data_IF_231199925928
#
_entry.id   IF_231199925928
#
_cell.length_a   1.000
_cell.length_b   1.000
_cell.length_c   1.000
_cell.angle_alpha   90.00
_cell.angle_beta   90.00
_cell.angle_gamma   90.00
#
_symmetry.space_group_name_H-M   'P 1'
#
loop_
_entity.id
_entity.type
_entity.pdbx_description
1 polymer ?
#
# COMPACT_ATOMS: atom_id res chain seq x y z
N UNK A 1 -19.55 7.17 -24.66
CA UNK A 1 -18.39 7.33 -23.02
C UNK A 1 -17.81 8.63 -23.13
N UNK A 2 -18.34 9.00 -21.40
CA UNK A 2 -18.12 9.81 -21.06
C UNK A 2 -16.47 10.32 -21.17
N UNK A 3 -15.46 11.33 -21.07
CA UNK A 3 -14.45 11.22 -21.10
C UNK A 3 -14.33 11.13 -19.42
N UNK A 4 -12.76 10.31 -19.11
CA UNK A 4 -11.85 10.23 -17.87
C UNK A 4 -11.36 11.32 -17.24
N UNK A 5 -12.28 12.05 -16.95
CA UNK A 5 -12.13 13.24 -16.13
C UNK A 5 -12.53 13.41 -14.87
N UNK A 6 -13.41 12.38 -14.26
CA UNK A 6 -13.31 12.15 -12.80
C UNK A 6 -13.09 11.13 -12.30
N UNK A 7 -12.72 11.38 -10.86
CA UNK A 7 -12.22 10.49 -10.23
C UNK A 7 -12.83 9.82 -8.89
N UNK A 8 -13.31 8.78 -8.21
CA UNK A 8 -14.04 8.21 -7.40
C UNK A 8 -12.69 8.61 -6.18
N UNK A 9 -13.38 9.46 -5.25
CA UNK A 9 -12.16 9.03 -3.83
C UNK A 9 -12.95 8.44 -3.30
N UNK A 10 -12.86 7.10 -2.39
CA UNK A 10 -13.19 6.54 -1.32
C UNK A 10 -12.39 6.89 -0.46
N UNK A 11 -12.91 6.65 1.00
CA UNK A 11 -11.96 6.37 2.37
C UNK A 11 -12.78 4.95 2.79
N UNK A 12 -11.11 4.59 2.93
CA UNK A 12 -11.81 2.68 3.62
C UNK A 12 -11.09 2.53 4.98
N UNK A 13 -10.56 3.63 5.58
CA UNK A 13 -10.20 3.39 7.24
C UNK A 13 -9.01 2.86 7.49
N UNK A 14 -8.83 2.16 8.41
CA UNK A 14 -7.30 1.84 8.23
C UNK A 14 -7.56 0.11 7.82
N UNK A 15 -6.56 -0.30 7.07
CA UNK A 15 -7.05 -1.66 6.25
C UNK A 15 -5.27 -2.20 6.06
N UNK A 16 -5.38 -3.51 6.52
CA UNK A 16 -3.96 -3.98 6.18
C UNK A 16 -3.67 -4.10 4.78
N UNK A 17 -2.19 -3.96 5.14
CA UNK A 17 -1.54 -3.72 3.72
C UNK A 17 -1.57 -4.52 2.48
N UNK A 18 -1.53 -5.88 2.62
CA UNK A 18 -2.02 -7.42 1.34
C UNK A 18 -3.65 -7.25 1.48
N UNK A 19 -4.29 -6.79 2.40
CA UNK A 19 -5.50 -6.68 1.58
C UNK A 19 -5.66 -5.51 0.75
N UNK A 20 -4.96 -3.63 1.12
CA UNK A 20 -5.41 -3.12 0.42
C UNK A 20 -4.56 -3.25 -1.53
N UNK A 21 -3.43 -3.62 -0.90
CA UNK A 21 -2.68 -4.20 -2.05
C UNK A 21 -3.49 -4.88 -3.44
N UNK A 22 -4.18 -5.95 -2.50
CA UNK A 22 -5.55 -6.58 -3.47
C UNK A 22 -6.40 -5.92 -4.37
N UNK A 23 -6.99 -5.69 -3.23
CA UNK A 23 -8.26 -4.22 -3.43
C UNK A 23 -7.51 -3.47 -4.57
N UNK A 24 -6.60 -2.95 -4.83
CA UNK A 24 -5.75 -2.34 -5.68
C UNK A 24 -5.23 -2.79 -7.18
N UNK A 25 -5.09 -3.73 -7.20
CA UNK A 25 -4.52 -4.62 -8.00
C UNK A 25 -6.25 -5.16 -8.80
N UNK A 26 -6.91 -5.32 -7.87
CA UNK A 26 -8.68 -5.83 -8.68
C UNK A 26 -9.07 -3.97 -9.58
N UNK A 27 -9.15 -3.47 -8.70
CA UNK A 27 -9.64 -1.97 -8.93
C UNK A 27 -8.57 -1.90 -10.60
N UNK A 28 -7.66 -1.92 -10.31
CA UNK A 28 -6.43 -1.51 -11.72
C UNK A 28 -7.12 -2.28 -12.69
N UNK A 29 -7.44 -3.43 -12.76
CA UNK A 29 -8.23 -4.55 -13.59
C UNK A 29 -9.43 -4.03 -13.83
N UNK A 30 -10.03 -3.60 -13.44
CA UNK A 30 -11.64 -3.27 -13.61
C UNK A 30 -11.45 -1.75 -14.16
N UNK A 31 -11.09 -0.67 -13.69
CA UNK A 31 -10.36 0.99 -14.56
C UNK A 31 -9.92 0.39 -15.74
N UNK A 32 -9.02 -0.67 -16.26
CA UNK A 32 -8.24 -1.21 -17.50
C UNK A 32 -9.50 -1.05 -18.40
N UNK A 33 -10.43 -2.59 -18.31
CA UNK A 33 -11.26 -2.53 -18.57
C UNK A 33 -12.42 -2.25 -18.89
N UNK A 34 -12.42 -0.57 -18.39
CA UNK A 34 -13.62 0.49 -18.30
C UNK A 34 -15.13 0.05 -17.46
N UNK A 35 -14.61 -1.15 -16.79
CA UNK A 35 -16.00 -1.63 -15.98
C UNK A 35 -15.86 -0.44 -14.58
N UNK A 36 -15.08 0.63 -14.42
CA UNK A 36 -15.21 0.92 -12.93
C UNK A 36 -14.30 2.58 -13.85
N UNK A 37 -15.33 3.29 -12.66
CA UNK A 37 -13.94 4.91 -12.95
C UNK A 37 -12.74 4.94 -12.57
N UNK A 38 -11.69 5.65 -12.63
CA UNK A 38 -10.26 6.32 -12.12
C UNK A 38 -11.23 6.57 -10.72
N UNK A 39 -10.08 5.75 -10.00
CA UNK A 39 -10.91 5.78 -8.36
C UNK A 39 -9.43 6.07 -7.61
N UNK A 40 -9.36 6.57 -6.55
CA UNK A 40 -8.56 6.73 -5.55
C UNK A 40 -9.10 6.47 -4.15
N UNK A 41 -8.01 5.54 -3.93
CA UNK A 41 -8.14 4.90 -2.91
C UNK A 41 -7.66 5.49 -1.19
N UNK A 42 -7.93 6.19 -0.63
CA UNK A 42 -7.47 6.44 0.32
C UNK A 42 -7.93 5.62 1.95
N UNK A 43 -6.65 5.71 2.34
CA UNK A 43 -6.53 4.80 3.72
C UNK A 43 -5.40 4.78 4.42
N UNK A 44 -5.14 4.14 5.68
CA UNK A 44 -4.40 4.49 6.42
C UNK A 44 -3.83 2.62 6.98
N UNK A 45 -2.78 2.16 7.06
CA UNK A 45 -2.68 1.14 7.24
C UNK A 45 -2.22 1.16 8.53
N UNK A 46 -1.68 -0.33 9.44
CA UNK A 46 -1.41 -0.63 11.09
C UNK A 46 -0.19 -0.74 10.55
N UNK A 47 0.53 -0.48 11.95
CA UNK A 47 2.27 -0.36 11.59
C UNK A 47 2.64 -1.60 10.25
N UNK A 48 3.49 -0.80 9.70
CA UNK A 48 3.80 -1.56 8.49
C UNK A 48 5.28 -1.02 8.22
N UNK A 49 6.30 -1.99 7.53
CA UNK A 49 7.40 -1.30 6.70
C UNK A 49 7.42 -2.06 5.14
N UNK A 50 7.84 -1.18 3.71
CA UNK A 50 7.70 -1.68 2.99
C UNK A 50 9.28 -1.68 2.25
N UNK A 51 9.73 -2.48 1.58
CA UNK A 51 10.95 -2.38 1.17
C UNK A 51 10.86 -2.11 -0.24
N UNK A 52 11.33 -1.06 -0.79
CA UNK A 52 11.56 -0.71 -2.36
C UNK A 52 13.10 -1.74 -2.60
N UNK A 53 13.49 -1.93 -4.34
CA UNK A 53 14.36 -2.02 -4.90
C UNK A 53 15.30 -1.66 -4.38
N UNK A 54 15.77 -0.91 -3.76
CA UNK A 54 17.18 -0.27 -3.37
C UNK A 54 17.06 -0.35 -1.33
N UNK A 55 16.36 -1.24 -1.11
CA UNK A 55 16.70 -1.23 0.22
C UNK A 55 17.71 -2.26 0.83
N UNK A 56 18.35 -1.86 1.67
CA UNK A 56 19.65 -2.59 2.57
C UNK A 56 18.81 -3.16 3.98
N UNK A 57 19.63 -4.63 4.01
CA UNK A 57 19.32 -4.80 5.24
C UNK A 57 19.20 -4.05 6.31
N UNK A 58 20.43 -2.50 6.48
CA UNK A 58 20.45 -1.80 7.55
C UNK A 58 19.38 -0.75 7.23
N UNK A 59 18.84 -0.56 6.41
CA UNK A 59 17.82 0.17 6.07
C UNK A 59 16.94 0.25 7.64
N UNK A 60 16.81 -0.50 8.01
CA UNK A 60 15.34 -1.59 9.18
C UNK A 60 16.58 -1.87 10.14
N UNK A 61 16.35 -0.45 11.27
CA UNK A 61 17.02 -0.65 12.14
C UNK A 61 17.16 -1.76 13.67
N UNK A 62 15.42 -2.47 13.61
CA UNK A 62 15.31 -3.39 13.98
C UNK A 62 15.30 -5.08 13.26
N UNK A 63 15.85 -5.73 13.73
CA UNK A 63 15.83 -7.19 12.87
C UNK A 63 13.99 -7.59 12.59
N UNK A 64 13.78 -8.12 11.53
CA UNK A 64 12.77 -8.36 11.17
C UNK A 64 12.01 -9.65 12.37
N UNK A 65 13.03 -10.48 12.77
CA UNK A 65 12.50 -11.08 13.88
C UNK A 65 11.64 -10.20 15.08
N UNK A 66 12.36 -9.34 15.64
CA UNK A 66 12.16 -8.53 16.83
C UNK A 66 10.56 -7.70 15.72
N UNK A 67 10.22 -6.81 14.80
CA UNK A 67 9.36 -6.60 14.30
C UNK A 67 8.38 -7.40 14.41
N UNK A 68 8.48 -8.29 13.68
CA UNK A 68 7.18 -9.58 13.87
C UNK A 68 6.79 -10.05 15.37
N UNK A 69 7.77 -10.33 16.19
CA UNK A 69 7.25 -10.07 17.68
C UNK A 69 6.28 -9.29 17.97
N UNK A 70 7.05 -7.86 17.35
CA UNK A 70 5.64 -6.77 17.72
C UNK A 70 4.87 -6.45 16.97
N UNK A 71 4.41 -7.68 15.62
CA UNK A 71 3.15 -7.11 15.15
C UNK A 71 3.30 -6.64 14.35
N UNK A 72 4.63 -5.84 13.61
CA UNK A 72 4.73 -5.05 12.76
C UNK A 72 5.31 -5.89 11.49
N UNK A 73 4.51 -6.06 10.34
CA UNK A 73 5.26 -6.65 9.31
C UNK A 73 5.95 -6.04 8.46
N UNK A 74 6.95 -6.87 7.72
CA UNK A 74 7.96 -6.13 6.43
C UNK A 74 7.27 -6.77 5.18
N UNK A 75 7.39 -6.14 3.80
CA UNK A 75 7.09 -6.40 3.12
C UNK A 75 7.83 -6.47 2.00
N UNK A 76 8.41 -6.74 1.25
CA UNK A 76 8.80 -6.50 -0.25
C UNK A 76 8.13 -5.92 -1.10
N UNK A 77 8.18 -4.66 -2.07
CA UNK A 77 7.58 -4.49 -3.32
C UNK A 77 8.11 -4.12 -4.34
N UNK A 78 8.04 -4.14 -5.33
CA UNK A 78 8.32 -3.65 -6.68
C UNK A 78 8.33 -1.82 -7.19
N UNK A 79 8.02 -1.03 -5.66
CA UNK A 79 8.57 0.29 -5.96
C UNK A 79 9.97 0.56 -6.12
N UNK A 80 10.32 1.92 -6.84
CA UNK A 80 11.20 1.79 -6.74
C UNK A 80 11.90 2.93 -4.75
N UNK A 81 13.16 2.67 -4.83
CA UNK A 81 13.39 3.86 -3.32
C UNK A 81 13.82 2.33 -2.49
N UNK A 82 14.18 2.89 -0.72
CA UNK A 82 14.31 2.22 0.09
C UNK A 82 13.47 1.38 0.79
N UNK A 83 13.49 1.61 2.16
CA UNK A 83 12.20 0.96 3.14
C UNK A 83 11.62 2.60 3.25
N UNK A 84 10.12 2.32 3.91
CA UNK A 84 9.63 3.12 4.16
C UNK A 84 8.48 2.44 5.41
N UNK A 85 8.37 3.26 5.83
CA UNK A 85 7.40 3.04 7.24
C UNK A 85 5.66 3.34 7.12
N UNK A 86 4.47 2.50 7.58
CA UNK A 86 3.24 3.33 7.22
C UNK A 86 3.19 3.09 8.57
N UNK A 87 2.08 3.91 8.98
CA UNK A 87 1.14 3.72 10.25
C UNK A 87 -0.03 4.68 10.30
N UNK A 88 -0.86 4.15 11.89
CA UNK A 88 -1.99 5.06 11.80
C UNK A 88 -1.73 6.74 12.01
N UNK A 89 -2.55 7.23 11.34
CA UNK A 89 -2.27 8.57 11.44
C UNK A 89 -1.53 9.21 10.25
N UNK A 90 -1.11 7.95 9.49
CA UNK A 90 -0.23 8.24 8.02
C UNK A 90 -1.31 8.13 6.58
N UNK A 91 -1.79 8.90 6.14
CA UNK A 91 -2.47 8.41 5.01
C UNK A 91 -1.84 7.96 3.63
#
# INVERSE_FOLDING_TARGET
>A
MPPSNTCRATWLGTVDYLEARELQLALLEKVHAGAEPNTMLLLEHPHVYTKGRLSKQTDVLLPEEELAARGIPVYETDRGGQVTYHGPGQL
#
